data_IF_001689444173
#
_entry.id   IF_001689444173
#
_cell.length_a   1.000
_cell.length_b   1.000
_cell.length_c   1.000
_cell.angle_alpha   90.00
_cell.angle_beta   90.00
_cell.angle_gamma   90.00
#
_symmetry.space_group_name_H-M   'P 1'
#
loop_
_entity.id
_entity.type
_entity.pdbx_description
1 polymer ?
#
# COMPACT_ATOMS: atom_id res chain seq x y z
N UNK A 1 4.78 -0.34 -16.91
CA UNK A 1 3.66 0.14 -16.40
C UNK A 1 2.73 -1.09 -15.73
N UNK A 2 1.87 -1.40 -16.41
CA UNK A 2 0.52 -2.36 -16.30
C UNK A 2 1.66 -3.60 -15.49
N UNK A 3 2.53 -3.97 -16.08
CA UNK A 3 2.96 -5.09 -14.86
C UNK A 3 4.36 -4.59 -13.65
N UNK A 4 4.80 -3.38 -13.79
CA UNK A 4 5.02 -2.81 -12.17
C UNK A 4 4.00 -2.82 -11.52
N UNK A 5 3.00 -2.04 -11.94
CA UNK A 5 1.54 -1.85 -10.82
C UNK A 5 1.09 -3.37 -10.63
N UNK A 6 1.31 -4.24 -11.61
CA UNK A 6 0.60 -5.39 -10.88
C UNK A 6 1.31 -6.29 -9.83
N UNK A 7 3.21 -6.30 -9.81
CA UNK A 7 3.77 -6.56 -8.96
C UNK A 7 3.83 -6.20 -7.61
N UNK A 8 4.28 -4.85 -7.87
CA UNK A 8 4.19 -3.54 -6.79
C UNK A 8 2.46 -4.09 -6.14
N UNK A 9 1.50 -4.22 -6.36
CA UNK A 9 0.37 -4.32 -5.83
C UNK A 9 0.35 -5.58 -4.73
N UNK A 10 0.61 -6.71 -5.74
CA UNK A 10 0.87 -8.07 -5.29
C UNK A 10 1.42 -8.29 -4.08
N UNK A 11 2.67 -7.35 -4.44
CA UNK A 11 3.96 -7.33 -3.18
C UNK A 11 3.29 -6.84 -1.76
N UNK A 12 2.64 -5.57 -2.02
CA UNK A 12 1.86 -4.78 -0.88
C UNK A 12 0.75 -5.39 -0.01
N UNK A 13 0.51 -6.15 -1.42
CA UNK A 13 -0.81 -7.23 -0.22
C UNK A 13 -0.42 -8.06 0.26
N UNK A 14 1.08 -9.08 0.35
CA UNK A 14 1.92 -9.58 1.05
C UNK A 14 1.80 -9.07 2.29
N UNK A 15 2.06 -7.73 2.43
CA UNK A 15 3.14 -7.08 3.27
C UNK A 15 2.44 -7.43 4.98
N UNK A 16 0.87 -7.12 4.85
CA UNK A 16 0.34 -7.39 6.19
C UNK A 16 0.57 -8.53 7.16
N UNK A 17 0.37 -9.99 5.68
CA UNK A 17 0.80 -11.37 6.22
C UNK A 17 2.36 -11.20 6.95
N UNK A 18 3.14 -10.77 6.24
CA UNK A 18 4.57 -10.94 6.17
C UNK A 18 4.74 -9.97 7.53
N UNK A 19 4.08 -9.13 8.04
CA UNK A 19 4.25 -8.64 9.50
C UNK A 19 4.15 -9.72 10.56
N UNK A 20 2.82 -10.20 10.27
CA UNK A 20 2.00 -11.03 11.21
C UNK A 20 3.43 -12.26 11.66
N UNK A 21 3.70 -12.88 10.28
CA UNK A 21 4.96 -13.66 10.45
C UNK A 21 5.98 -13.05 10.82
N UNK A 22 6.73 -12.23 10.88
CA UNK A 22 8.20 -11.31 11.59
C UNK A 22 7.92 -10.98 12.85
N UNK A 23 6.22 -10.38 13.61
CA UNK A 23 6.15 -10.10 14.36
C UNK A 23 6.14 -12.45 15.32
N UNK A 24 5.44 -12.85 14.71
CA UNK A 24 5.70 -14.12 15.60
C UNK A 24 7.31 -14.61 15.86
N UNK A 25 8.00 -14.43 14.53
CA UNK A 25 9.23 -14.38 14.29
C UNK A 25 10.28 -14.06 15.57
N UNK A 26 9.64 -12.95 15.76
CA UNK A 26 10.30 -11.91 16.50
C UNK A 26 9.84 -12.63 18.50
N UNK A 27 8.98 -12.98 18.46
CA UNK A 27 8.86 -13.91 19.82
C UNK A 27 9.71 -14.91 20.12
N UNK A 28 10.01 -16.18 18.73
CA UNK A 28 10.51 -17.10 18.72
C UNK A 28 11.87 -16.81 19.25
N UNK A 29 12.49 -15.28 18.42
CA UNK A 29 13.67 -15.14 18.52
C UNK A 29 14.31 -14.35 20.19
N UNK A 30 13.02 -14.25 20.55
CA UNK A 30 13.22 -12.75 21.46
C UNK A 30 14.03 -13.91 23.08
N UNK A 31 14.85 -13.40 24.26
CA UNK A 31 15.48 -14.29 24.71
C UNK A 31 14.86 -15.33 25.44
N UNK A 32 14.15 -14.83 25.50
CA UNK A 32 12.68 -15.03 27.21
C UNK A 32 12.22 -16.76 26.64
N UNK A 33 12.16 -16.47 25.09
CA UNK A 33 12.00 -17.68 24.46
C UNK A 33 12.73 -19.05 24.19
N UNK A 34 14.11 -18.08 23.94
CA UNK A 34 15.43 -18.82 23.66
C UNK A 34 16.11 -19.54 24.47
N UNK A 35 15.76 -19.00 26.32
CA UNK A 35 15.90 -19.77 27.60
C UNK A 35 14.74 -20.73 27.67
N UNK A 36 13.55 -20.67 27.74
CA UNK A 36 12.52 -21.02 28.18
C UNK A 36 12.38 -22.53 27.57
N UNK A 37 13.15 -22.67 25.91
CA UNK A 37 12.91 -23.83 25.58
C UNK A 37 14.05 -24.41 25.61
N UNK A 38 15.02 -24.55 26.47
CA UNK A 38 16.01 -25.14 27.25
C UNK A 38 16.00 -25.37 28.71
N UNK A 39 14.93 -24.95 29.53
CA UNK A 39 14.95 -25.39 30.58
C UNK A 39 13.90 -26.14 31.05
N UNK A 40 13.83 -26.96 31.88
CA UNK A 40 13.07 -28.62 31.81
C UNK A 40 11.45 -27.85 32.10
N UNK A 41 10.86 -28.16 31.57
CA UNK A 41 9.46 -27.79 31.43
C UNK A 41 8.93 -26.89 30.05
N UNK A 42 10.10 -27.01 29.36
CA UNK A 42 10.04 -25.90 27.83
C UNK A 42 8.33 -25.78 27.30
N UNK A 43 7.50 -26.51 26.98
CA UNK A 43 6.26 -26.82 27.01
C UNK A 43 5.63 -25.68 27.67
N UNK A 44 5.38 -25.80 29.08
CA UNK A 44 4.70 -24.86 29.83
C UNK A 44 5.01 -23.56 29.74
N UNK A 45 6.41 -22.95 29.89
CA UNK A 45 6.72 -22.10 30.18
C UNK A 45 6.85 -21.24 29.16
N UNK A 46 7.01 -22.31 27.42
CA UNK A 46 6.73 -21.28 26.24
C UNK A 46 5.34 -20.90 26.19
N UNK A 47 4.03 -21.76 26.74
CA UNK A 47 3.00 -21.68 26.34
C UNK A 47 2.67 -20.45 27.48
N UNK A 48 3.32 -20.13 28.32
CA UNK A 48 2.98 -19.38 29.57
C UNK A 48 3.59 -17.84 28.51
N UNK A 49 4.31 -17.42 28.23
CA UNK A 49 4.97 -16.41 27.38
C UNK A 49 4.18 -16.54 25.74
N UNK A 50 3.40 -17.13 24.88
CA UNK A 50 2.78 -17.10 24.23
C UNK A 50 1.55 -16.26 24.96
N UNK A 51 0.89 -17.21 26.52
CA UNK A 51 -0.75 -16.62 26.70
C UNK A 51 -0.29 -14.85 27.04
N UNK A 52 0.84 -15.01 27.66
CA UNK A 52 1.37 -13.49 28.39
C UNK A 52 1.07 -12.16 27.10
N UNK A 53 2.05 -12.79 26.04
CA UNK A 53 2.69 -11.74 24.50
C UNK A 53 1.08 -11.29 24.01
N UNK A 54 0.53 -12.83 23.41
CA UNK A 54 -0.45 -12.84 22.40
C UNK A 54 -1.51 -13.21 22.61
N UNK A 55 -1.78 -13.52 24.13
CA UNK A 55 -3.45 -14.00 24.83
C UNK A 55 -3.51 -15.45 23.79
N UNK A 56 -2.54 -16.17 23.64
CA UNK A 56 -2.70 -16.83 23.02
C UNK A 56 -2.72 -18.15 23.36
N UNK A 57 -3.04 -19.92 23.10
CA UNK A 57 -2.53 -21.05 23.56
C UNK A 57 -3.46 -21.59 24.81
N UNK A 58 -4.62 -20.86 25.91
CA UNK A 58 -5.50 -21.37 26.12
C UNK A 58 -6.18 -22.76 26.16
N UNK A 59 -6.61 -22.96 25.11
CA UNK A 59 -7.17 -23.91 24.45
C UNK A 59 -6.50 -25.35 23.05
N UNK A 60 -5.10 -24.76 23.52
CA UNK A 60 -4.38 -25.82 22.51
C UNK A 60 -4.21 -27.27 23.47
N UNK A 61 -4.56 -27.93 21.87
CA UNK A 61 -4.81 -29.24 22.18
C UNK A 61 -3.73 -29.96 21.44
N UNK A 62 -2.84 -29.48 21.27
CA UNK A 62 -1.55 -29.80 20.07
C UNK A 62 -0.21 -30.91 21.27
N UNK A 63 0.72 -31.50 20.41
CA UNK A 63 1.52 -32.01 21.30
C UNK A 63 2.18 -30.72 22.02
N UNK A 64 2.90 -31.51 23.50
CA UNK A 64 3.52 -30.75 24.45
C UNK A 64 5.37 -30.55 23.77
N UNK A 65 5.38 -29.75 22.78
CA UNK A 65 6.49 -29.46 22.25
C UNK A 65 5.92 -27.60 21.82
N UNK A 66 7.54 -27.15 22.20
CA UNK A 66 7.52 -25.76 21.71
C UNK A 66 7.56 -25.57 20.19
N UNK A 67 8.10 -26.28 19.32
CA UNK A 67 8.32 -25.48 18.28
C UNK A 67 6.90 -25.95 17.26
N UNK A 68 6.31 -27.38 18.21
CA UNK A 68 5.03 -27.28 17.09
C UNK A 68 3.85 -25.85 17.67
N UNK A 69 4.05 -25.25 19.46
CA UNK A 69 3.05 -25.05 19.66
C UNK A 69 3.62 -23.47 18.80
N UNK A 70 4.52 -22.91 18.44
CA UNK A 70 4.71 -21.73 17.75
C UNK A 70 4.86 -22.51 16.43
N UNK A 71 4.90 -23.20 15.45
CA UNK A 71 4.28 -23.28 14.48
C UNK A 71 2.86 -23.24 14.50
N UNK A 72 1.86 -23.93 15.15
CA UNK A 72 0.22 -23.70 15.47
C UNK A 72 -0.22 -22.24 15.86
N UNK A 73 0.53 -21.80 16.45
CA UNK A 73 0.21 -20.22 16.60
C UNK A 73 0.41 -19.63 15.45
N UNK A 74 1.46 -19.62 14.36
CA UNK A 74 1.96 -19.32 13.17
C UNK A 74 0.61 -19.29 12.15
N UNK A 75 0.51 -20.64 11.81
CA UNK A 75 -0.86 -20.93 11.37
C UNK A 75 -2.28 -20.46 11.46
N UNK A 76 -2.49 -20.44 13.27
CA UNK A 76 -3.76 -20.07 13.61
C UNK A 76 -3.73 -18.54 12.87
N UNK A 77 -3.01 -17.42 13.65
CA UNK A 77 -2.66 -16.42 13.56
C UNK A 77 -3.10 -15.82 11.98
N UNK A 78 -2.24 -16.93 10.91
CA UNK A 78 -2.28 -16.16 9.42
C UNK A 78 -3.65 -16.58 9.04
N UNK A 79 -4.74 -17.62 9.45
CA UNK A 79 -5.56 -18.28 9.42
C UNK A 79 -6.90 -16.87 9.62
N UNK A 80 -6.77 -16.45 11.09
CA UNK A 80 -6.94 -15.43 11.00
C UNK A 80 -7.25 -14.34 10.85
N UNK A 81 -6.00 -13.74 10.07
CA UNK A 81 -5.66 -12.49 9.28
C UNK A 81 -6.14 -13.03 8.24
N UNK A 82 -6.01 -13.86 7.39
CA UNK A 82 -6.99 -14.15 5.93
C UNK A 82 -8.26 -14.06 6.56
N UNK A 83 -8.99 -14.34 7.61
CA UNK A 83 -10.37 -14.33 7.61
C UNK A 83 -10.89 -12.75 7.86
N UNK A 84 -10.27 -12.13 8.70
CA UNK A 84 -10.71 -10.94 9.47
C UNK A 84 -10.01 -9.56 8.39
N UNK A 85 -9.01 -9.22 8.10
CA UNK A 85 -7.96 -8.13 8.32
C UNK A 85 -7.07 -8.46 6.79
N UNK A 86 -7.02 -9.36 6.38
CA UNK A 86 -5.93 -9.75 5.44
C UNK A 86 -6.61 -9.08 3.81
N UNK A 87 -7.77 -8.99 3.86
CA UNK A 87 -8.83 -8.03 2.71
C UNK A 87 -8.46 -6.76 2.68
N UNK A 88 -7.71 -6.07 3.63
CA UNK A 88 -8.12 -4.59 3.84
C UNK A 88 -7.76 -3.99 2.66
N UNK A 89 -6.12 -4.19 2.41
CA UNK A 89 -5.89 -3.81 1.52
C UNK A 89 -6.58 -3.10 0.12
N UNK A 90 -7.07 -4.77 -0.10
CA UNK A 90 -7.93 -4.97 -1.82
C UNK A 90 -9.05 -4.36 -1.46
N UNK A 91 -10.11 -4.32 -0.32
CA UNK A 91 -10.91 -3.64 -0.04
C UNK A 91 -10.98 -2.03 -0.63
N UNK A 92 -10.62 -1.89 0.91
CA UNK A 92 -10.38 -0.12 0.39
C UNK A 92 -9.78 0.37 -0.39
N UNK A 93 -8.80 0.00 -1.02
CA UNK A 93 -8.11 0.35 -2.52
C UNK A 93 -9.04 0.15 -3.25
N UNK A 94 -9.67 -0.97 -3.22
CA UNK A 94 -10.93 -0.99 -4.65
C UNK A 94 -11.77 0.61 -4.17
N UNK A 95 -12.51 0.37 -2.71
CA UNK A 95 -13.57 1.24 -2.79
C UNK A 95 -13.44 2.76 -2.73
N UNK A 96 -11.58 3.30 -2.86
CA UNK A 96 -11.17 4.51 -2.91
C UNK A 96 -10.53 4.37 -4.17
N UNK A 97 -10.97 4.03 -4.96
CA UNK A 97 -10.85 3.45 -6.64
C UNK A 97 -8.91 3.94 -7.06
N UNK A 98 -8.23 3.16 -5.68
CA UNK A 98 -6.97 2.93 -6.11
C UNK A 98 -6.34 1.64 -6.85
N UNK A 99 -7.45 0.69 -7.05
CA UNK A 99 -7.12 -0.68 -7.63
C UNK A 99 -8.35 -1.11 -8.50
N UNK A 100 -7.30 -1.77 -9.60
CA UNK A 100 -8.61 -2.23 -10.98
C UNK A 100 -8.16 -3.11 -11.32
N UNK A 101 -9.09 -4.15 -11.84
CA UNK A 101 -8.62 -5.32 -12.28
C UNK A 101 -8.87 -5.20 -13.43
N UNK A 102 -9.12 -3.91 -14.26
CA UNK A 102 -10.35 -3.93 -15.34
C UNK A 102 -9.01 -4.05 -16.83
N UNK A 103 -9.42 -4.86 -17.86
CA UNK A 103 -8.58 -4.90 -18.84
C UNK A 103 -7.50 -5.90 -18.51
N UNK A 104 -7.72 -6.66 -17.67
CA UNK A 104 -6.13 -7.86 -17.20
C UNK A 104 -7.18 -8.97 -16.18
N UNK A 105 -6.22 -9.88 -15.78
CA UNK A 105 -7.14 -10.69 -14.97
C UNK A 105 -6.45 -10.45 -13.36
N UNK A 106 -5.27 -9.67 -12.92
CA UNK A 106 -4.35 -9.48 -11.89
C UNK A 106 -4.93 -8.19 -11.22
N UNK A 107 -5.18 -8.21 -10.21
CA UNK A 107 -5.32 -6.91 -9.56
C UNK A 107 -4.34 -5.60 -9.91
N UNK A 108 -3.99 -4.53 -9.85
CA UNK A 108 -2.82 -3.81 -10.16
C UNK A 108 -3.30 -2.17 -9.71
N UNK A 109 -2.61 -1.70 -9.54
CA UNK A 109 -2.71 -0.18 -8.95
C UNK A 109 -3.45 0.72 -10.50
N UNK A 110 -4.76 1.26 -10.18
CA UNK A 110 -5.44 1.86 -11.48
C UNK A 110 -5.68 2.45 -11.06
N UNK A 111 -5.78 4.20 -10.78
CA UNK A 111 -6.56 4.69 -10.04
C UNK A 111 -7.81 4.97 -11.04
N UNK A 112 -9.54 5.16 -11.02
CA UNK A 112 -10.24 5.54 -11.50
C UNK A 112 -10.36 7.08 -11.43
N UNK A 113 -11.24 7.61 -12.24
CA UNK A 113 -11.48 9.02 -12.58
C UNK A 113 -12.14 10.04 -11.12
N UNK A 114 -12.59 8.97 -10.32
CA UNK A 114 -13.25 9.46 -8.97
C UNK A 114 -12.34 9.45 -7.83
N UNK A 115 -10.92 8.91 -8.28
CA UNK A 115 -9.73 9.08 -7.25
C UNK A 115 -8.76 9.73 -7.54
N UNK A 116 -8.76 10.46 -8.50
CA UNK A 116 -8.08 11.41 -9.62
C UNK A 116 -8.95 12.61 -9.47
N UNK A 117 -10.27 12.97 -9.90
CA UNK A 117 -10.69 14.26 -9.16
C UNK A 117 -10.78 14.10 -8.00
N UNK A 118 -10.77 13.43 -6.55
CA UNK A 118 -11.13 13.69 -5.40
C UNK A 118 -9.32 14.13 -5.16
N UNK A 119 -8.48 13.41 -5.59
CA UNK A 119 -6.57 14.38 -5.63
C UNK A 119 -6.72 15.18 -5.89
N UNK A 120 -7.22 15.87 -7.30
CA UNK A 120 -6.97 17.52 -7.66
C UNK A 120 -8.34 18.18 -6.51
N UNK A 121 -8.90 18.08 -5.63
CA UNK A 121 -10.22 18.78 -5.08
C UNK A 121 -9.17 18.73 -3.80
N UNK A 122 -8.85 17.87 -3.18
CA UNK A 122 -8.33 18.10 -1.68
C UNK A 122 -7.38 18.99 -1.85
N UNK A 123 -5.73 18.76 -2.76
CA UNK A 123 -4.75 19.33 -3.01
C UNK A 123 -4.53 20.83 -3.94
N UNK A 124 -5.29 20.89 -4.82
CA UNK A 124 -5.11 22.06 -5.53
C UNK A 124 -6.32 23.36 -5.21
N UNK A 125 -5.63 23.98 -4.63
CA UNK A 125 -6.16 25.53 -3.92
C UNK A 125 -6.29 26.06 -5.22
N UNK A 126 -5.24 26.70 -6.01
CA UNK A 126 -5.25 27.67 -7.19
C UNK A 126 -4.24 26.70 -8.33
N UNK A 127 -4.86 27.03 -9.35
CA UNK A 127 -4.23 26.29 -10.68
C UNK A 127 -2.43 26.55 -10.62
N UNK A 128 -2.31 25.04 -10.93
CA UNK A 128 -1.08 24.81 -10.76
C UNK A 128 -0.41 23.71 -11.83
N UNK A 129 0.80 23.90 -12.25
CA UNK A 129 1.65 23.55 -13.42
C UNK A 129 1.23 21.67 -13.12
N UNK A 130 0.92 20.46 -14.25
CA UNK A 130 0.92 19.63 -13.77
C UNK A 130 2.46 18.64 -12.93
N UNK A 131 3.62 18.98 -13.73
CA UNK A 131 4.89 18.46 -12.57
C UNK A 131 4.36 18.67 -11.41
N UNK A 132 3.71 20.49 -10.87
CA UNK A 132 3.96 20.52 -9.24
C UNK A 132 2.97 19.88 -8.34
N UNK A 133 1.72 19.73 -9.57
CA UNK A 133 0.64 18.87 -8.78
C UNK A 133 1.43 17.23 -8.58
N UNK A 134 2.16 16.46 -9.50
CA UNK A 134 2.47 15.73 -9.41
C UNK A 134 3.46 15.43 -8.38
N UNK A 135 4.31 16.03 -8.42
CA UNK A 135 5.18 16.31 -7.14
C UNK A 135 4.61 16.42 -5.65
N UNK A 136 3.56 17.48 -5.45
CA UNK A 136 2.69 17.70 -4.22
C UNK A 136 1.64 15.74 -3.89
N UNK A 137 1.45 15.27 -5.27
CA UNK A 137 0.65 14.16 -4.82
C UNK A 137 1.90 13.56 -4.39
N UNK A 138 3.50 13.02 -4.58
CA UNK A 138 4.55 12.03 -4.14
C UNK A 138 4.46 12.79 -3.11
N UNK A 139 4.68 14.39 -2.29
CA UNK A 139 5.30 14.62 -1.26
C UNK A 139 3.99 14.45 -0.11
N UNK A 140 2.83 14.05 -0.53
CA UNK A 140 1.72 13.97 0.37
C UNK A 140 1.26 12.75 0.65
N UNK A 141 0.84 11.74 0.17
CA UNK A 141 0.38 10.46 -0.40
C UNK A 141 1.30 9.65 -1.04
N UNK A 142 2.35 9.52 -0.87
CA UNK A 142 3.78 8.80 -1.60
C UNK A 142 3.10 8.30 -3.19
N UNK A 143 2.53 8.96 -3.91
CA UNK A 143 2.11 8.76 -5.16
C UNK A 143 2.66 8.95 -6.67
N UNK A 144 2.98 7.89 -7.08
CA UNK A 144 4.46 8.83 -8.39
C UNK A 144 3.41 7.98 -9.05
N UNK A 145 3.30 9.52 -10.13
CA UNK A 145 2.71 8.90 -11.54
C UNK A 145 3.98 9.31 -12.63
N UNK A 146 4.93 9.81 -12.06
CA UNK A 146 5.91 10.71 -13.58
C UNK A 146 7.01 9.80 -13.27
N UNK A 147 8.26 10.30 -14.41
CA UNK A 147 9.79 9.51 -13.85
C UNK A 147 10.70 10.80 -12.98
N UNK A 148 10.35 11.74 -12.92
CA UNK A 148 11.08 12.42 -11.97
C UNK A 148 11.10 12.37 -10.35
N UNK A 149 9.82 11.55 -9.87
CA UNK A 149 9.66 11.39 -8.68
C UNK A 149 9.31 9.86 -8.76
N UNK A 150 9.45 9.11 -9.56
CA UNK A 150 10.51 7.77 -9.80
C UNK A 150 11.61 7.53 -9.52
N UNK A 151 12.23 8.82 -9.71
CA UNK A 151 14.28 8.15 -9.45
C UNK A 151 14.25 8.99 -8.30
N UNK A 152 13.64 9.09 -7.83
CA UNK A 152 13.62 9.93 -6.30
C UNK A 152 13.55 8.79 -5.28
N UNK A 153 13.02 7.69 -5.70
CA UNK A 153 12.14 6.15 -4.73
C UNK A 153 13.02 5.34 -4.99
N UNK A 154 13.34 5.11 -7.26
CA UNK A 154 13.81 3.87 -7.55
C UNK A 154 15.06 3.91 -7.76
N UNK A 155 16.01 2.58 -7.77
CA UNK A 155 17.03 2.77 -8.27
C UNK A 155 17.33 2.72 -9.51
N UNK A 156 18.05 3.47 -10.12
CA UNK A 156 17.89 3.30 -12.01
C UNK A 156 17.85 1.81 -12.73
N UNK A 157 18.56 0.50 -11.91
CA UNK A 157 17.72 -0.62 -12.53
C UNK A 157 16.37 -0.98 -11.75
N UNK A 158 15.72 -0.66 -11.52
CA UNK A 158 14.58 -0.70 -11.08
C UNK A 158 13.62 -0.20 -12.02
N UNK A 159 13.54 0.71 -12.90
CA UNK A 159 12.98 1.70 -13.23
C UNK A 159 13.02 1.62 -14.91
N UNK A 160 12.02 1.65 -15.34
CA UNK A 160 12.13 2.00 -16.97
C UNK A 160 11.60 3.82 -17.17
N UNK A 161 12.60 4.41 -17.65
CA UNK A 161 12.17 6.10 -17.48
C UNK A 161 10.88 6.29 -18.37
N UNK A 162 10.98 5.23 -19.72
CA UNK A 162 10.24 5.66 -21.28
C UNK A 162 8.75 4.89 -20.70
N UNK A 163 8.86 4.46 -19.69
CA UNK A 163 7.22 3.45 -19.26
C UNK A 163 6.68 4.48 -18.40
N UNK A 164 7.34 5.56 -17.53
CA UNK A 164 6.78 6.27 -16.29
C UNK A 164 6.25 7.96 -17.13
N UNK A 165 7.30 8.24 -18.40
CA UNK A 165 6.62 9.20 -19.25
C UNK A 165 6.09 8.84 -19.94
N UNK A 166 5.30 7.98 -20.41
CA UNK A 166 4.20 7.16 -21.29
C UNK A 166 3.36 7.53 -20.30
N UNK A 167 3.18 6.77 -19.16
CA UNK A 167 2.05 7.43 -17.87
C UNK A 167 1.86 8.50 -17.36
N UNK A 168 2.70 9.17 -17.57
CA UNK A 168 2.37 10.22 -17.04
C UNK A 168 1.58 11.35 -18.43
N UNK A 169 1.89 11.22 -19.70
CA UNK A 169 1.45 11.75 -21.18
C UNK A 169 -0.28 11.07 -20.56
N UNK A 170 -0.21 9.82 -20.43
CA UNK A 170 -1.77 9.22 -20.24
C UNK A 170 -2.63 9.99 -18.78
N UNK A 171 -1.98 9.77 -18.31
CA UNK A 171 -2.64 10.59 -17.40
C UNK A 171 -3.03 12.04 -17.65
N UNK A 172 -1.81 13.06 -18.30
CA UNK A 172 -1.88 14.36 -18.92
C UNK A 172 -3.38 14.61 -19.64
N UNK A 173 -3.79 13.24 -20.76
CA UNK A 173 -4.57 13.29 -21.41
C UNK A 173 -6.00 13.14 -21.13
N UNK A 174 -5.73 12.16 -20.24
CA UNK A 174 -7.10 11.85 -18.77
C UNK A 174 -7.57 12.62 -18.53
N UNK A 175 -7.09 13.54 -17.50
CA UNK A 175 -6.89 14.88 -17.11
C UNK A 175 -7.83 15.92 -17.91
N UNK A 176 -7.44 15.95 -18.89
CA UNK A 176 -7.70 16.87 -20.05
C UNK A 176 -9.45 16.62 -19.95
N UNK A 177 -9.50 15.19 -20.98
CA UNK A 177 -10.43 14.69 -20.72
C UNK A 177 -11.65 14.64 -20.06
N UNK A 178 -11.05 15.01 -18.88
CA UNK A 178 -12.15 15.10 -17.46
C UNK A 178 -12.44 16.70 -17.58
N UNK A 179 -11.72 17.45 -17.45
CA UNK A 179 -12.10 19.13 -18.08
C UNK A 179 -11.18 19.56 -16.73
N UNK A 180 -10.35 18.69 -16.07
CA UNK A 180 -9.32 18.82 -15.21
C UNK A 180 -8.02 19.52 -15.20
N UNK A 181 -7.69 19.84 -16.78
CA UNK A 181 -6.72 20.35 -17.30
C UNK A 181 -6.56 21.17 -18.69
N UNK A 182 -6.05 21.98 -18.76
CA UNK A 182 -6.05 23.03 -19.32
C UNK A 182 -4.27 23.10 -20.12
N UNK A 183 -4.34 23.49 -21.54
CA UNK A 183 -2.99 23.99 -21.74
C UNK A 183 -3.31 25.17 -22.20
N UNK A 184 -1.99 26.44 -21.83
CA UNK A 184 -1.95 27.36 -21.66
C UNK A 184 -1.02 28.08 -23.19
N UNK A 185 0.22 26.40 -23.22
CA UNK A 185 0.54 26.53 -24.77
C UNK A 185 1.15 25.07 -25.18
N UNK A 186 2.17 25.09 -25.61
CA UNK A 186 2.61 24.31 -25.94
C UNK A 186 2.99 23.00 -25.46
N UNK A 187 3.88 23.90 -24.44
CA UNK A 187 4.84 23.66 -23.10
C UNK A 187 4.18 23.13 -21.99
N UNK A 188 2.99 24.71 -21.86
CA UNK A 188 2.78 23.96 -20.03
C UNK A 188 1.50 23.72 -19.37
N UNK A 189 1.27 22.22 -19.16
CA UNK A 189 -0.09 21.64 -18.77
C UNK A 189 -0.60 21.77 -17.41
N UNK A 190 -1.84 23.07 -17.02
CA UNK A 190 -2.02 23.36 -15.64
C UNK A 190 -3.17 22.52 -15.15
N UNK A 191 -3.27 22.33 -13.74
CA UNK A 191 -4.40 21.48 -13.35
C UNK A 191 -5.16 22.37 -12.88
N UNK A 192 -6.98 22.58 -12.94
CA UNK A 192 -7.46 23.00 -12.59
C UNK A 192 -8.28 22.58 -11.53
N UNK A 193 -9.04 22.93 -10.37
CA UNK A 193 -9.81 22.95 -9.60
C UNK A 193 -11.06 24.01 -9.91
N UNK A 194 -12.41 23.22 -10.50
CA UNK A 194 -13.27 23.57 -10.80
C UNK A 194 -14.35 24.49 -9.99
N UNK A 195 -14.03 24.15 -8.75
CA UNK A 195 -13.97 24.39 -7.32
C UNK A 195 -13.94 25.78 -6.68
N UNK A 196 -12.25 25.94 -6.79
CA UNK A 196 -11.67 26.72 -6.19
C UNK A 196 -11.75 27.98 -6.95
N UNK A 197 -12.03 27.86 -8.02
CA UNK A 197 -11.95 29.20 -9.80
C UNK A 197 -12.73 30.35 -9.23
N UNK A 198 -14.19 29.83 -8.60
CA UNK A 198 -15.17 30.78 -8.28
C UNK A 198 -15.22 31.51 -7.06
N UNK A 199 -14.11 31.32 -6.47
CA UNK A 199 -13.91 32.10 -4.76
C UNK A 199 -13.14 32.90 -4.80
N UNK A 200 -12.34 33.50 -5.79
CA UNK A 200 -11.61 35.14 -6.30
C UNK A 200 -12.33 36.23 -7.05
N UNK A 201 -13.50 36.08 -8.13
CA UNK A 201 -14.33 36.56 -8.69
C UNK A 201 -15.25 37.56 -8.35
N UNK A 202 -15.30 37.00 -7.15
CA UNK A 202 -16.00 38.12 -5.99
C UNK A 202 -15.41 38.19 -4.70
N UNK A 203 -14.73 39.45 -4.86
CA UNK A 203 -14.61 40.52 -3.64
C UNK A 203 -13.44 41.51 -3.65
#
# INVERSE_FOLDING_TARGET
MREISCELYQENNLLSARAVESYISQIENFEEWQRAITESGAFARCRQILKDRVLWGEDYEGPNDPVILIKELRSAALKRHRQHVGNIHRNYGREVGLISKRGTIKLRYAPNDSLLRTLIFATVERRMELNQFLNQLYQRYNLIFSDKEAEQFLSKNEFDKKAFQANSHRLEQRLGSLGLLQRLSDGCAYIINPYNQKFHDKY
#
